data_IF_210749598537
#
_entry.id   IF_210749598537
#
_cell.length_a   1.000
_cell.length_b   1.000
_cell.length_c   1.000
_cell.angle_alpha   90.00
_cell.angle_beta   90.00
_cell.angle_gamma   90.00
#
_symmetry.space_group_name_H-M   'P 1'
#
loop_
_entity.id
_entity.type
_entity.pdbx_description
1 polymer ?
#
# COMPACT_ATOMS: atom_id res chain seq x y z
N UNK A 1 -17.33 1.20 7.03
CA UNK A 1 -16.26 -0.12 7.88
C UNK A 1 -15.48 -0.71 6.82
N UNK A 2 -13.95 -0.46 6.81
CA UNK A 2 -12.95 -1.64 6.49
C UNK A 2 -12.80 -3.26 6.91
N UNK A 3 -12.71 -4.17 5.56
CA UNK A 3 -12.06 -5.69 6.66
C UNK A 3 -10.47 -5.02 6.27
N UNK A 4 -9.70 -5.17 7.64
CA UNK A 4 -7.99 -5.11 6.75
C UNK A 4 -7.98 -6.46 6.76
N UNK A 5 -6.61 -6.50 5.95
CA UNK A 5 -5.95 -7.66 5.59
C UNK A 5 -4.48 -7.27 5.25
N UNK A 6 -3.45 -8.36 6.04
CA UNK A 6 -1.76 -7.90 5.67
C UNK A 6 -1.65 -8.89 4.56
N UNK A 7 -0.21 -8.58 4.22
CA UNK A 7 0.45 -9.42 3.33
C UNK A 7 0.82 -10.94 3.77
N UNK A 8 1.17 -11.86 3.60
CA UNK A 8 1.43 -13.16 3.92
C UNK A 8 2.71 -13.31 4.37
N UNK A 9 3.33 -13.30 6.02
CA UNK A 9 4.54 -13.31 6.54
C UNK A 9 4.96 -11.51 6.65
N UNK A 10 6.33 -11.21 6.65
CA UNK A 10 6.83 -9.72 7.14
C UNK A 10 6.55 -8.45 5.75
N UNK A 11 5.82 -7.80 6.32
CA UNK A 11 5.24 -6.67 5.29
C UNK A 11 6.55 -5.87 5.20
N UNK A 12 7.84 -6.00 5.43
CA UNK A 12 8.98 -5.14 5.09
C UNK A 12 10.10 -6.45 4.13
N UNK A 13 10.17 -7.21 4.42
CA UNK A 13 11.07 -8.30 4.00
C UNK A 13 10.32 -9.85 3.46
N UNK A 14 10.07 -9.32 1.94
CA UNK A 14 9.16 -10.32 1.37
C UNK A 14 10.12 -11.61 1.35
N UNK A 15 9.64 -12.45 1.34
CA UNK A 15 10.51 -14.01 1.52
C UNK A 15 9.18 -14.66 1.23
N UNK A 16 9.50 -16.14 0.02
CA UNK A 16 8.70 -16.69 -0.46
C UNK A 16 7.37 -16.00 -1.02
N UNK A 17 7.31 -15.50 -1.60
CA UNK A 17 6.80 -14.60 -2.69
C UNK A 17 5.47 -15.85 -3.40
N UNK A 18 4.33 -15.38 -3.23
CA UNK A 18 3.09 -16.10 -4.08
C UNK A 18 3.43 -15.86 -5.40
N UNK A 19 3.12 -16.68 -6.58
CA UNK A 19 2.08 -16.25 -7.30
C UNK A 19 0.78 -15.18 -7.14
N UNK A 20 0.19 -14.48 -8.19
CA UNK A 20 -0.95 -14.24 -7.69
C UNK A 20 -2.06 -14.83 -7.98
N UNK A 21 -2.12 -16.19 -8.65
CA UNK A 21 -3.31 -17.21 -8.05
C UNK A 21 -2.96 -17.66 -6.92
N UNK A 22 -1.79 -17.74 -5.99
CA UNK A 22 -1.47 -18.78 -4.86
C UNK A 22 -2.30 -17.15 -3.76
N UNK A 23 -1.46 -16.22 -3.95
CA UNK A 23 -2.05 -14.96 -3.21
C UNK A 23 -3.99 -14.89 -3.10
N UNK A 24 -4.14 -14.78 -4.69
CA UNK A 24 -5.88 -15.61 -4.49
C UNK A 24 -6.48 -16.37 -3.64
N UNK A 25 -5.65 -17.17 -3.83
CA UNK A 25 -6.06 -18.47 -2.90
C UNK A 25 -6.23 -18.23 -1.26
N UNK A 26 -4.78 -17.93 -0.80
CA UNK A 26 -4.48 -17.78 0.21
C UNK A 26 -5.36 -16.73 0.86
N UNK A 27 -5.76 -15.39 0.28
CA UNK A 27 -6.33 -14.07 0.99
C UNK A 27 -8.02 -14.21 0.89
N UNK A 28 -8.49 -15.54 0.22
CA UNK A 28 -10.17 -15.75 -0.11
C UNK A 28 -10.58 -15.91 0.90
N UNK A 29 -10.17 -16.71 1.82
CA UNK A 29 -10.98 -17.42 3.37
C UNK A 29 -10.92 -16.27 4.28
N UNK A 30 -10.43 -15.30 4.03
CA UNK A 30 -10.26 -14.12 5.28
C UNK A 30 -11.16 -13.22 4.23
N UNK A 31 -10.66 -12.60 3.38
CA UNK A 31 -11.80 -11.32 2.60
C UNK A 31 -13.34 -11.90 2.34
N UNK A 32 -13.68 -13.41 2.44
CA UNK A 32 -14.95 -13.72 2.29
C UNK A 32 -15.53 -13.27 3.38
N UNK A 33 -15.31 -14.25 4.37
CA UNK A 33 -15.71 -13.56 6.11
C UNK A 33 -15.76 -12.42 5.94
N UNK A 34 -14.98 -11.60 5.66
CA UNK A 34 -15.12 -10.10 6.21
C UNK A 34 -16.04 -9.42 5.13
N UNK A 35 -16.03 -9.84 3.89
CA UNK A 35 -17.64 -9.26 2.93
C UNK A 35 -18.64 -9.84 3.80
N UNK A 36 -18.64 -11.50 4.01
CA UNK A 36 -19.85 -11.77 4.49
C UNK A 36 -20.37 -11.06 5.95
N UNK A 37 -19.16 -10.54 6.51
CA UNK A 37 -19.60 -9.67 7.82
C UNK A 37 -19.87 -8.41 7.61
N UNK A 38 -20.38 -7.92 6.16
CA UNK A 38 -20.90 -6.59 5.92
C UNK A 38 -19.99 -5.97 6.02
N UNK A 39 -18.68 -5.82 5.50
CA UNK A 39 -17.43 -4.37 5.42
C UNK A 39 -17.66 -3.65 4.45
N UNK A 40 -17.81 -2.23 4.02
CA UNK A 40 -18.08 -1.53 2.83
C UNK A 40 -16.82 -1.31 1.86
N UNK A 41 -15.79 -2.07 2.22
CA UNK A 41 -14.54 -2.61 1.87
C UNK A 41 -13.68 -3.06 1.84
N UNK A 42 -12.29 -3.73 1.75
CA UNK A 42 -11.33 -4.71 2.06
C UNK A 42 -9.88 -3.39 1.98
N UNK A 43 -9.41 -2.79 3.25
CA UNK A 43 -7.74 -2.69 3.33
C UNK A 43 -6.80 -3.25 3.54
N UNK A 44 -6.03 -3.57 2.34
CA UNK A 44 -4.70 -4.34 2.05
C UNK A 44 -3.50 -3.25 2.57
N UNK A 45 -3.24 -3.89 3.51
CA UNK A 45 -2.27 -2.65 4.35
C UNK A 45 -0.63 -3.20 4.42
N UNK A 46 0.20 -2.73 3.63
CA UNK A 46 1.95 -2.90 4.15
C UNK A 46 1.58 -4.27 3.46
N UNK A 47 1.51 -3.65 1.61
CA UNK A 47 1.51 -4.79 0.91
C UNK A 47 2.95 -4.46 0.19
N UNK A 48 3.98 -5.49 0.14
CA UNK A 48 5.43 -5.51 -0.53
C UNK A 48 5.14 -5.89 -1.73
N UNK A 49 4.77 -6.41 -2.54
CA UNK A 49 5.36 -6.55 -4.10
C UNK A 49 3.40 -6.64 -4.69
N UNK A 50 3.65 -6.70 -6.30
CA UNK A 50 2.21 -6.90 -6.89
C UNK A 50 1.68 -8.14 -6.96
N UNK A 51 2.15 -9.22 -6.97
CA UNK A 51 1.50 -10.47 -7.23
C UNK A 51 0.49 -10.51 -6.20
N UNK A 52 0.98 -10.69 -5.12
CA UNK A 52 0.14 -10.43 -3.66
C UNK A 52 -1.08 -9.35 -3.91
N UNK A 53 -1.23 -8.28 -4.58
CA UNK A 53 -1.48 -6.94 -4.13
C UNK A 53 -2.71 -7.95 -5.37
N UNK A 54 -2.37 -8.10 -6.63
CA UNK A 54 -3.38 -8.61 -7.55
C UNK A 54 -4.14 -9.89 -7.12
N UNK A 55 -3.69 -10.71 -6.46
CA UNK A 55 -4.14 -11.49 -5.55
C UNK A 55 -5.50 -11.47 -4.50
N UNK A 56 -5.13 -10.76 -3.59
CA UNK A 56 -5.95 -9.69 -3.29
C UNK A 56 -6.82 -9.01 -3.83
N UNK A 57 -6.44 -7.93 -5.17
CA UNK A 57 -7.80 -7.68 -5.90
C UNK A 57 -8.52 -8.61 -6.60
N UNK A 58 -8.47 -9.73 -7.00
CA UNK A 58 -9.08 -10.89 -7.40
C UNK A 58 -10.00 -11.44 -5.88
N UNK A 59 -9.29 -11.71 -5.44
CA UNK A 59 -10.53 -12.50 -4.20
C UNK A 59 -11.24 -11.30 -3.32
N UNK A 60 -11.19 -10.03 -3.38
CA UNK A 60 -11.72 -9.29 -2.87
C UNK A 60 -13.23 -8.91 -3.82
N UNK A 61 -13.22 -8.92 -5.14
CA UNK A 61 -13.92 -9.03 -6.33
C UNK A 61 -14.84 -9.91 -6.43
N UNK A 62 -14.28 -11.40 -6.57
CA UNK A 62 -14.73 -12.04 -6.32
C UNK A 62 -15.89 -12.32 -5.16
N UNK A 63 -15.47 -11.86 -3.99
CA UNK A 63 -16.17 -11.79 -2.78
C UNK A 63 -17.14 -10.90 -2.84
N UNK A 64 -17.40 -9.93 -4.14
CA UNK A 64 -18.47 -8.85 -4.17
C UNK A 64 -18.23 -7.35 -3.08
N UNK A 65 -16.52 -7.09 -3.06
CA UNK A 65 -16.49 -6.40 -2.27
C UNK A 65 -15.18 -5.34 -2.86
N UNK A 66 -14.96 -4.17 -2.68
CA UNK A 66 -14.32 -3.14 -3.50
C UNK A 66 -12.62 -3.37 -2.72
N UNK A 67 -11.64 -3.49 -2.87
CA UNK A 67 -10.31 -3.37 -2.72
C UNK A 67 -9.47 -2.51 -2.69
N UNK A 68 -9.23 -1.93 -1.87
CA UNK A 68 -7.88 -0.92 -1.34
C UNK A 68 -6.66 -1.54 -1.39
N UNK A 69 -5.76 -1.29 -2.01
CA UNK A 69 -4.45 -1.42 -1.89
C UNK A 69 -3.40 -0.31 -1.26
N UNK A 70 -2.82 -0.96 -0.36
CA UNK A 70 -1.85 -0.11 0.35
C UNK A 70 -0.45 -0.35 0.21
N UNK A 71 0.67 0.08 -0.41
CA UNK A 71 1.72 -0.44 -0.65
C UNK A 71 2.63 0.40 0.64
N UNK A 72 3.89 -0.52 0.98
CA UNK A 72 4.81 0.14 1.93
C UNK A 72 5.89 0.26 0.64
N UNK A 73 6.65 1.14 0.94
CA UNK A 73 8.29 1.77 0.23
C UNK A 73 9.09 1.88 0.98
N UNK A 74 10.14 1.64 0.76
CA UNK A 74 11.71 1.72 1.26
C UNK A 74 11.69 2.92 1.47
N UNK A 75 13.06 3.68 1.99
CA UNK A 75 13.36 4.90 1.89
C UNK A 75 13.74 5.64 0.63
N UNK A 76 13.48 5.07 -0.58
CA UNK A 76 14.30 5.29 -2.02
C UNK A 76 12.92 5.48 -2.95
N UNK A 77 11.88 5.49 -2.45
CA UNK A 77 10.35 5.01 -2.50
C UNK A 77 10.04 3.89 -3.65
N UNK A 78 10.91 2.72 -3.37
CA UNK A 78 10.32 1.32 -4.35
C UNK A 78 9.93 0.95 -3.18
N UNK A 79 9.17 -0.34 -4.05
CA UNK A 79 8.45 -1.61 -2.92
C UNK A 79 9.65 -2.41 -2.72
N UNK A 80 9.34 -3.16 -0.91
CA UNK A 80 10.76 -3.61 -0.83
C UNK A 80 11.41 -4.93 -1.48
N UNK A 81 10.71 -5.05 -2.66
CA UNK A 81 10.99 -6.14 -3.85
C UNK A 81 12.30 -4.98 -5.03
N UNK A 82 11.99 -4.25 -4.92
CA UNK A 82 13.12 -3.25 -6.23
C UNK A 82 11.92 -2.64 -6.62
N UNK A 83 11.14 -3.00 -6.76
CA UNK A 83 10.31 -2.20 -8.07
C UNK A 83 9.56 -1.15 -7.84
N UNK A 84 9.16 0.29 -8.82
CA UNK A 84 9.00 1.21 -8.70
C UNK A 84 7.52 1.25 -8.67
N UNK A 85 6.92 2.56 -7.39
CA UNK A 85 5.52 2.44 -7.30
C UNK A 85 4.91 2.13 -8.31
N UNK A 86 5.20 3.39 -9.18
CA UNK A 86 4.37 3.42 -10.56
C UNK A 86 3.83 2.03 -11.20
N UNK A 87 5.01 1.39 -11.38
CA UNK A 87 5.33 0.29 -11.86
C UNK A 87 3.83 -0.53 -11.60
N UNK A 88 4.05 -0.56 -9.95
CA UNK A 88 3.34 -1.48 -9.11
C UNK A 88 2.06 -1.47 -9.18
N UNK A 89 1.56 0.03 -9.29
CA UNK A 89 -0.04 0.51 -9.38
C UNK A 89 0.07 0.16 -10.61
N UNK A 90 0.48 0.32 -11.81
CA UNK A 90 0.22 -0.10 -13.29
C UNK A 90 -0.02 -1.18 -13.25
N UNK A 91 0.59 -2.27 -12.92
CA UNK A 91 0.73 -3.33 -13.30
C UNK A 91 -0.11 -4.40 -12.15
N UNK A 92 -0.79 -3.52 -11.54
CA UNK A 92 -2.14 -4.45 -10.48
C UNK A 92 -3.27 -3.78 -11.46
N UNK A 93 -3.08 -2.98 -11.77
CA UNK A 93 -4.21 -2.10 -12.59
C UNK A 93 -4.51 -2.99 -13.69
N UNK A 94 -3.28 -3.18 -14.23
CA UNK A 94 -3.62 -3.96 -15.74
C UNK A 94 -3.68 -5.40 -15.59
N UNK A 95 -3.05 -6.24 -14.30
CA UNK A 95 -3.07 -7.73 -14.24
C UNK A 95 -4.50 -7.97 -13.11
N UNK A 96 -5.43 -7.06 -12.72
CA UNK A 96 -6.52 -7.25 -11.91
C UNK A 96 -7.68 -6.48 -12.85
N UNK A 97 -7.72 -6.02 -14.05
CA UNK A 97 -8.68 -5.25 -14.91
C UNK A 97 -9.18 -4.29 -14.21
N UNK A 98 -8.30 -3.25 -13.54
CA UNK A 98 -8.89 -1.66 -12.54
C UNK A 98 -9.27 -2.39 -11.50
N UNK A 99 -8.79 -3.37 -10.83
CA UNK A 99 -9.91 -3.95 -10.31
C UNK A 99 -9.89 -3.26 -8.64
N UNK A 100 -8.73 -2.73 -8.42
CA UNK A 100 -8.70 -2.01 -7.20
C UNK A 100 -8.98 -0.67 -7.06
N UNK A 101 -10.28 -0.03 -6.20
CA UNK A 101 -10.94 0.90 -6.26
C UNK A 101 -10.35 2.09 -5.85
N UNK A 102 -9.00 2.37 -5.27
CA UNK A 102 -7.58 3.18 -5.27
C UNK A 102 -6.28 2.66 -4.48
N UNK A 103 -5.59 3.28 -4.24
CA UNK A 103 -3.99 2.66 -3.75
C UNK A 103 -3.61 3.79 -2.65
N UNK A 104 -3.02 3.20 -2.03
CA UNK A 104 -2.64 4.04 -0.91
C UNK A 104 -1.18 3.85 -0.76
N UNK A 105 -0.07 4.94 -0.32
CA UNK A 105 1.12 4.72 0.43
C UNK A 105 1.24 4.52 2.13
N UNK A 106 1.34 3.36 2.76
CA UNK A 106 1.88 3.51 4.15
C UNK A 106 2.97 3.14 4.64
N UNK A 107 3.10 3.32 6.39
CA UNK A 107 4.32 2.57 6.82
C UNK A 107 5.93 3.42 6.25
N UNK A 108 5.65 4.88 5.49
CA UNK A 108 7.00 5.12 5.32
C UNK A 108 6.41 6.77 5.20
N UNK A 109 7.94 7.81 5.45
CA UNK A 109 8.00 8.73 6.19
C UNK A 109 7.75 9.70 4.61
N UNK A 110 6.94 10.60 4.18
CA UNK A 110 7.08 11.08 2.95
C UNK A 110 8.24 11.64 2.57
N UNK A 111 9.47 11.81 3.03
CA UNK A 111 11.01 12.03 2.72
C UNK A 111 11.16 11.10 1.93
N UNK A 112 10.52 9.58 1.66
CA UNK A 112 11.25 8.60 1.33
C UNK A 112 10.33 7.91 -0.57
N UNK A 113 9.42 9.14 -0.56
CA UNK A 113 8.67 8.89 -2.31
C UNK A 113 8.33 10.32 -2.54
N UNK A 114 8.14 11.25 -1.90
CA UNK A 114 7.88 12.38 -2.89
C UNK A 114 8.63 13.02 -3.67
N UNK A 115 9.75 12.60 -3.85
CA UNK A 115 10.56 12.91 -4.96
C UNK A 115 10.72 11.92 -6.00
N UNK A 116 9.97 10.34 -5.80
CA UNK A 116 9.62 9.62 -6.98
C UNK A 116 8.04 9.76 -7.33
N UNK A 117 7.22 11.02 -6.80
CA UNK A 117 5.85 11.32 -7.41
C UNK A 117 5.86 12.24 -8.60
N UNK A 118 5.28 11.74 -9.60
CA UNK A 118 5.25 12.35 -10.87
C UNK A 118 3.53 12.78 -10.91
N UNK A 119 3.71 14.28 -10.71
CA UNK A 119 1.93 15.08 -11.04
C UNK A 119 1.74 14.83 -11.81
N UNK A 120 0.66 14.00 -12.50
CA UNK A 120 -0.08 14.00 -13.66
C UNK A 120 0.09 12.60 -14.58
N UNK A 121 0.85 11.65 -13.81
CA UNK A 121 0.80 10.67 -14.23
C UNK A 121 -0.72 9.95 -13.99
N UNK A 122 -0.71 8.61 -15.30
CA UNK A 122 -1.98 7.72 -14.73
C UNK A 122 -2.03 6.93 -13.30
N UNK A 123 -1.01 6.47 -13.10
CA UNK A 123 -1.14 6.24 -11.64
C UNK A 123 -0.68 6.88 -10.48
N UNK A 124 -0.60 8.36 -10.67
CA UNK A 124 -0.63 9.15 -9.62
C UNK A 124 -2.26 9.97 -8.77
N UNK A 125 -2.99 9.51 -10.40
CA UNK A 125 -4.09 9.72 -10.01
C UNK A 125 -5.22 8.28 -9.07
N UNK A 126 -4.25 7.34 -9.08
CA UNK A 126 -4.74 6.40 -8.03
C UNK A 126 -4.41 6.19 -6.79
N UNK A 127 -3.66 7.25 -6.38
CA UNK A 127 -3.13 6.98 -4.83
C UNK A 127 -4.01 8.05 -4.43
N UNK A 128 -5.10 7.55 -3.97
CA UNK A 128 -5.85 8.60 -2.87
C UNK A 128 -5.84 8.58 -0.57
N UNK A 129 -5.15 8.19 -0.80
CA UNK A 129 -4.57 7.97 0.42
C UNK A 129 -3.15 7.54 1.25
N UNK A 130 -2.97 8.22 2.23
CA UNK A 130 -1.31 8.09 2.84
C UNK A 130 -1.20 7.61 4.27
N UNK A 131 -0.63 7.10 4.48
CA UNK A 131 -0.62 7.10 6.33
C UNK A 131 0.89 6.72 6.42
N UNK A 132 1.34 7.68 6.59
CA UNK A 132 2.94 8.25 6.77
C UNK A 132 3.08 7.58 8.50
N UNK A 133 4.06 7.34 8.24
CA UNK A 133 5.11 7.61 9.80
C UNK A 133 5.88 8.57 9.68
N UNK A 134 5.65 9.25 11.11
CA UNK A 134 6.29 10.48 11.71
C UNK A 134 8.04 10.14 11.84
N UNK A 135 8.28 8.82 11.85
CA UNK A 135 9.96 8.93 11.52
C UNK A 135 10.63 9.01 10.46
N UNK A 136 11.45 9.46 9.99
CA UNK A 136 12.31 8.91 8.87
C UNK A 136 13.09 8.32 8.86
N UNK A 137 13.13 7.21 9.48
CA UNK A 137 14.05 6.21 9.43
C UNK A 137 13.85 4.85 9.10
N UNK A 138 14.45 4.18 8.41
CA UNK A 138 14.16 2.88 7.57
C UNK A 138 13.75 1.98 8.41
N UNK A 139 12.80 0.92 8.14
CA UNK A 139 12.36 -0.14 8.82
C UNK A 139 13.53 -0.96 9.83
N UNK A 140 14.12 -1.35 9.39
CA UNK A 140 15.35 -1.62 9.90
C UNK A 140 16.37 -1.03 10.82
N UNK A 141 16.43 0.71 10.30
CA UNK A 141 16.96 1.69 12.04
C UNK A 141 15.77 1.45 12.97
N UNK A 142 14.26 1.41 12.54
CA UNK A 142 13.35 1.34 13.62
C UNK A 142 13.31 0.00 14.32
N UNK A 143 13.48 -1.16 13.87
CA UNK A 143 13.50 -2.24 14.59
C UNK A 143 14.77 -2.69 15.10
N UNK A 144 15.45 -2.02 15.11
CA UNK A 144 17.07 -1.79 15.73
C UNK A 144 17.17 -0.66 17.07
N UNK A 145 16.27 0.22 16.79
CA UNK A 145 16.14 1.58 18.01
C UNK A 145 15.71 0.98 19.06
N UNK A 146 16.29 0.87 20.21
CA UNK A 146 15.71 1.13 21.26
C UNK A 146 14.79 2.70 22.15
N UNK A 147 14.98 2.85 21.23
CA UNK A 147 14.21 4.44 21.73
C UNK A 147 13.37 4.70 20.44
N UNK A 148 11.99 5.44 20.77
CA UNK A 148 11.13 5.75 20.30
C UNK A 148 11.38 7.34 19.40
N UNK A 149 11.64 7.20 18.19
CA UNK A 149 11.70 8.53 17.52
C UNK A 149 10.20 8.92 17.38
N UNK A 150 9.64 10.02 18.27
CA UNK A 150 8.84 10.55 17.94
C UNK A 150 8.89 11.08 16.36
N UNK A 151 9.36 11.90 15.62
CA UNK A 151 9.63 12.53 14.49
C UNK A 151 9.05 14.00 14.79
N UNK A 152 8.56 14.66 14.03
CA UNK A 152 8.46 15.86 13.92
C UNK A 152 6.95 16.14 13.33
N UNK A 153 6.17 16.72 14.22
CA UNK A 153 4.43 16.50 13.41
C UNK A 153 4.44 17.82 12.89
N UNK A 154 5.07 18.93 12.83
CA UNK A 154 4.68 20.25 11.83
C UNK A 154 5.18 19.70 10.31
N UNK A 155 6.70 19.64 10.51
CA UNK A 155 7.06 18.80 9.12
C UNK A 155 6.52 18.19 8.92
N UNK A 156 5.77 16.67 9.44
CA UNK A 156 5.00 16.04 8.51
C UNK A 156 3.79 16.56 7.96
N UNK A 157 2.88 17.69 9.03
CA UNK A 157 1.68 18.11 8.44
C UNK A 157 1.83 18.92 7.09
N UNK A 158 3.69 19.41 7.35
CA UNK A 158 3.45 20.52 6.02
C UNK A 158 3.92 19.54 4.73
N UNK A 159 4.90 18.19 4.90
CA UNK A 159 4.83 17.57 3.50
C UNK A 159 3.50 17.00 3.34
N UNK A 160 2.46 16.24 3.98
CA UNK A 160 1.66 15.86 3.65
C UNK A 160 1.07 17.11 2.59
N UNK A 161 0.66 18.44 3.00
CA UNK A 161 0.28 19.56 2.62
C UNK A 161 0.34 19.45 1.04
N UNK A 162 2.31 19.65 0.81
CA UNK A 162 2.58 19.37 -0.16
C UNK A 162 2.42 18.55 -1.48
N UNK A 163 2.25 17.55 -0.76
CA UNK A 163 1.71 15.77 -0.86
C UNK A 163 0.25 16.26 -1.73
N UNK A 164 -0.57 16.78 -1.30
CA UNK A 164 -2.28 16.92 -1.17
C UNK A 164 -1.93 18.08 -2.66
N UNK A 165 -0.64 18.97 -2.62
CA UNK A 165 -0.78 19.33 -4.18
C UNK A 165 0.00 19.14 -5.65
N UNK A 166 0.54 18.09 -4.97
CA UNK A 166 0.95 17.26 -6.47
C UNK A 166 0.02 15.68 -6.87
N UNK A 167 -0.74 15.41 -5.43
CA UNK A 167 -1.57 14.35 -5.45
C UNK A 167 -3.30 14.47 -5.32
N UNK A 168 -3.63 15.04 -6.36
CA UNK A 168 -4.99 16.15 -6.43
C UNK A 168 -5.85 15.21 -5.76
N UNK A 169 -6.21 13.67 -6.19
CA UNK A 169 -7.12 12.75 -5.50
C UNK A 169 -6.77 12.04 -3.82
N UNK A 170 -6.04 12.82 -3.23
CA UNK A 170 -5.66 12.60 -2.27
C UNK A 170 -7.00 12.96 -1.34
N UNK A 171 -7.62 12.64 -0.76
CA UNK A 171 -8.29 12.69 0.40
C UNK A 171 -8.03 13.40 1.90
#
# INVERSE_FOLDING_TARGET
ISGCVGPRGDGYSPANQMSAREAESYHSTQIEILAGAGVDFISAMTINYVEEAIGIVRAARAAGTAPVISFTVKTDGRLPTGEALGDAIARTDAESAGGAAYFMINCAHPTHFDGTLESGTDWSHRIRGIRANASRLSHEELDESETLDDGDPADLADRLRRLKATLPELA
#
